data_IF_689501455573
#
_entry.id   IF_689501455573
#
_cell.length_a   1.000
_cell.length_b   1.000
_cell.length_c   1.000
_cell.angle_alpha   90.00
_cell.angle_beta   90.00
_cell.angle_gamma   90.00
#
_symmetry.space_group_name_H-M   'P 1'
#
loop_
_entity.id
_entity.type
_entity.pdbx_description
1 polymer ?
#
# COMPACT_ATOMS: atom_id res chain seq x y z
N UNK A 1 7.42 16.33 100.06
CA UNK A 1 6.98 17.17 98.90
C UNK A 1 7.09 16.05 97.81
N UNK A 2 7.00 15.13 97.38
CA UNK A 2 7.76 14.18 96.38
C UNK A 2 6.98 14.43 94.97
N UNK A 3 7.54 14.36 93.66
CA UNK A 3 7.26 14.93 92.82
C UNK A 3 6.55 13.16 91.66
N UNK A 4 5.56 13.76 91.36
CA UNK A 4 4.62 12.58 90.51
C UNK A 4 5.28 11.89 89.27
N UNK A 5 5.15 10.67 89.00
CA UNK A 5 6.15 10.06 87.87
C UNK A 5 5.69 10.82 86.91
N UNK A 6 6.60 11.03 85.40
CA UNK A 6 6.25 11.51 84.22
C UNK A 6 5.92 10.49 83.42
N UNK A 7 4.68 10.57 82.74
CA UNK A 7 3.79 9.99 81.60
C UNK A 7 4.82 9.68 80.41
N UNK A 8 4.78 8.45 80.17
CA UNK A 8 5.22 7.77 78.78
C UNK A 8 5.34 8.65 77.48
N UNK A 9 6.16 8.48 76.84
CA UNK A 9 6.28 9.40 75.52
C UNK A 9 5.12 8.57 74.60
N UNK A 10 4.56 9.41 74.10
CA UNK A 10 3.95 8.79 72.64
C UNK A 10 4.59 8.16 71.55
N UNK A 11 4.71 7.37 71.40
CA UNK A 11 5.58 6.65 70.04
C UNK A 11 5.04 7.26 69.03
N UNK A 12 5.60 8.01 67.74
CA UNK A 12 4.70 8.41 66.46
C UNK A 12 4.58 7.43 65.63
N UNK A 13 3.78 7.47 65.00
CA UNK A 13 4.38 6.03 63.78
C UNK A 13 5.16 6.57 62.87
N UNK A 14 5.96 5.71 62.54
CA UNK A 14 6.82 5.82 61.27
C UNK A 14 6.38 6.08 60.02
N UNK A 15 6.11 7.81 59.58
CA UNK A 15 5.65 7.27 58.59
C UNK A 15 6.57 7.02 57.39
N UNK A 16 6.37 6.53 56.22
CA UNK A 16 7.15 5.78 54.94
C UNK A 16 8.03 6.62 54.54
N UNK A 17 7.68 7.73 54.61
CA UNK A 17 8.93 9.00 54.15
C UNK A 17 9.58 9.44 54.96
N UNK A 18 10.86 8.73 54.75
CA UNK A 18 12.03 8.76 55.63
C UNK A 18 12.64 10.33 55.45
N UNK A 19 13.90 10.87 55.89
CA UNK A 19 14.33 12.41 56.11
C UNK A 19 14.40 13.22 54.93
N UNK A 20 12.84 13.18 54.50
CA UNK A 20 13.05 14.63 53.44
C UNK A 20 11.43 15.37 54.24
N UNK A 21 11.70 16.61 53.88
CA UNK A 21 10.54 17.64 54.12
C UNK A 21 9.89 17.75 53.68
N UNK A 22 8.80 16.30 53.73
CA UNK A 22 7.69 16.53 52.96
C UNK A 22 6.49 16.14 54.02
N UNK A 23 5.21 17.03 53.34
CA UNK A 23 4.46 17.70 54.10
C UNK A 23 3.82 16.15 54.28
N UNK A 24 3.60 15.58 55.60
CA UNK A 24 2.91 14.15 55.68
C UNK A 24 1.68 13.92 55.34
N UNK A 25 1.18 15.10 54.84
CA UNK A 25 -0.66 14.83 54.34
C UNK A 25 -0.26 14.55 53.14
N UNK A 26 0.66 14.43 52.30
CA UNK A 26 0.55 14.27 50.84
C UNK A 26 1.02 12.79 50.55
N UNK A 27 -0.35 12.08 49.85
CA UNK A 27 -0.17 10.65 49.48
C UNK A 27 1.16 10.66 48.10
N UNK A 28 1.72 9.74 48.74
CA UNK A 28 2.99 8.79 47.75
C UNK A 28 2.42 8.84 46.27
N UNK A 29 3.25 9.23 45.31
CA UNK A 29 2.49 9.19 43.97
C UNK A 29 3.12 8.29 43.50
N UNK A 30 1.96 7.10 42.60
CA UNK A 30 2.26 5.65 42.12
C UNK A 30 2.33 6.16 40.31
N UNK A 31 3.38 4.99 39.56
CA UNK A 31 2.68 5.19 38.33
C UNK A 31 1.10 4.80 37.91
N UNK A 32 0.38 5.74 37.30
CA UNK A 32 -0.59 5.11 37.08
C UNK A 32 -0.91 3.89 35.97
N UNK A 33 -1.17 2.82 36.13
CA UNK A 33 -1.48 1.53 35.72
C UNK A 33 -2.41 1.74 34.28
N UNK A 34 -2.31 2.14 33.31
CA UNK A 34 -3.93 1.79 32.40
C UNK A 34 -3.62 0.33 31.95
N UNK A 35 -5.01 -0.02 32.10
CA UNK A 35 -5.35 -1.60 31.46
C UNK A 35 -5.37 -0.87 29.64
N UNK A 36 -5.29 -0.30 29.05
CA UNK A 36 -5.76 0.14 27.83
C UNK A 36 -4.53 0.83 27.15
N UNK A 37 -3.07 0.38 27.21
CA UNK A 37 -1.82 0.59 27.01
C UNK A 37 -1.65 0.31 25.18
N UNK A 38 -1.38 1.17 24.30
CA UNK A 38 -1.00 0.18 22.69
C UNK A 38 0.05 -0.49 22.69
N UNK A 39 -0.24 -1.34 22.27
CA UNK A 39 0.76 -2.69 22.03
C UNK A 39 2.11 -2.13 22.39
N UNK A 40 2.78 -1.11 21.07
CA UNK A 40 3.99 -0.49 21.20
C UNK A 40 4.87 -0.64 22.57
N UNK A 41 3.48 0.23 23.17
CA UNK A 41 4.26 0.53 24.87
C UNK A 41 4.09 -0.36 25.61
N UNK A 42 3.22 -1.33 25.20
CA UNK A 42 3.01 -2.84 26.49
C UNK A 42 4.21 -3.93 26.02
N UNK A 43 4.81 -3.72 24.80
CA UNK A 43 6.35 -4.49 24.74
C UNK A 43 7.66 -3.52 25.85
N UNK A 44 8.02 -4.43 26.45
CA UNK A 44 9.14 -3.99 27.30
C UNK A 44 10.49 -4.14 26.59
N UNK A 45 10.94 -5.03 25.91
CA UNK A 45 12.05 -4.93 24.99
C UNK A 45 12.08 -4.17 23.92
N UNK A 46 13.19 -3.60 23.23
CA UNK A 46 13.20 -2.73 22.20
C UNK A 46 13.34 -3.94 20.77
N UNK A 47 14.27 -5.23 21.41
CA UNK A 47 14.25 -5.93 20.35
C UNK A 47 13.02 -7.15 19.85
N UNK A 48 12.24 -7.05 20.77
CA UNK A 48 10.87 -7.41 19.96
C UNK A 48 10.06 -6.56 19.51
N UNK A 49 10.17 -4.80 19.63
CA UNK A 49 9.65 -3.94 18.51
C UNK A 49 10.45 -4.28 17.17
N UNK A 50 11.61 -4.22 17.23
CA UNK A 50 12.55 -4.36 16.03
C UNK A 50 12.12 -5.78 15.38
N UNK A 51 11.82 -7.11 15.55
CA UNK A 51 11.31 -8.12 15.37
C UNK A 51 9.92 -7.79 14.28
N UNK A 52 9.09 -6.77 15.02
CA UNK A 52 7.82 -7.05 15.02
C UNK A 52 8.06 -6.03 13.36
N UNK A 53 8.93 -5.13 13.64
CA UNK A 53 8.71 -4.07 12.17
C UNK A 53 9.45 -4.70 11.10
N UNK A 54 10.88 -5.81 11.05
CA UNK A 54 11.90 -6.47 10.64
C UNK A 54 10.20 -7.58 9.84
N UNK A 55 9.48 -7.83 10.52
CA UNK A 55 9.17 -9.25 9.82
C UNK A 55 7.65 -8.52 9.40
N UNK A 56 7.12 -7.06 9.62
CA UNK A 56 6.00 -6.30 8.60
C UNK A 56 6.91 -5.95 7.57
N UNK A 57 7.74 -5.62 7.45
CA UNK A 57 8.67 -5.17 6.09
C UNK A 57 8.94 -6.38 5.11
N UNK A 58 9.15 -7.20 5.94
CA UNK A 58 9.36 -8.76 4.75
C UNK A 58 8.18 -9.28 4.41
N UNK A 59 6.83 -8.79 5.11
CA UNK A 59 5.84 -9.49 4.75
C UNK A 59 4.96 -8.47 3.51
N UNK A 60 5.30 -7.01 3.59
CA UNK A 60 5.29 -5.93 2.71
C UNK A 60 5.85 -5.88 1.48
N UNK A 61 7.19 -6.50 1.48
CA UNK A 61 8.33 -6.93 0.49
C UNK A 61 7.32 -7.93 -0.58
N UNK A 62 7.24 -8.55 0.32
CA UNK A 62 6.39 -10.26 -0.57
C UNK A 62 5.28 -9.63 -0.99
N UNK A 63 4.54 -8.93 -0.61
CA UNK A 63 2.93 -8.79 -1.22
C UNK A 63 3.47 -7.52 -2.55
N UNK A 64 4.46 -6.85 -2.38
CA UNK A 64 4.48 -5.92 -3.22
C UNK A 64 5.12 -7.07 -4.72
N UNK A 65 6.32 -7.90 -4.21
CA UNK A 65 6.64 -8.84 -5.52
C UNK A 65 5.73 -9.29 -6.15
N UNK A 66 4.61 -10.19 -5.31
CA UNK A 66 3.35 -10.65 -5.92
C UNK A 66 2.31 -9.69 -6.60
N UNK A 67 2.51 -8.59 -6.21
CA UNK A 67 1.66 -7.72 -7.06
C UNK A 67 2.02 -7.28 -8.30
N UNK A 68 3.06 -7.06 -8.62
CA UNK A 68 4.31 -6.61 -9.14
C UNK A 68 4.34 -7.93 -10.63
N UNK A 69 4.35 -9.32 -9.87
CA UNK A 69 4.47 -10.22 -11.09
C UNK A 69 2.71 -10.51 -11.93
N UNK A 70 2.16 -10.27 -11.10
CA UNK A 70 0.82 -10.19 -11.18
C UNK A 70 0.20 -9.10 -12.44
N UNK A 71 0.50 -7.71 -11.80
CA UNK A 71 0.66 -6.75 -12.83
C UNK A 71 1.43 -7.02 -14.37
N UNK A 72 3.06 -7.41 -14.05
CA UNK A 72 3.31 -7.77 -15.36
C UNK A 72 2.68 -8.60 -15.96
N UNK A 73 2.45 -9.43 -16.08
CA UNK A 73 1.74 -10.79 -16.84
C UNK A 73 0.21 -10.05 -16.99
N UNK A 74 -0.43 -9.39 -16.48
CA UNK A 74 -1.55 -8.92 -16.88
C UNK A 74 -1.51 -7.55 -18.05
N UNK A 75 -0.43 -6.74 -17.89
CA UNK A 75 0.23 -6.05 -18.98
C UNK A 75 0.40 -6.77 -20.01
N UNK A 76 1.51 -7.87 -19.84
CA UNK A 76 1.86 -8.75 -21.21
C UNK A 76 1.26 -8.93 -21.97
N UNK A 77 -0.50 -9.76 -21.18
CA UNK A 77 -1.66 -10.20 -22.19
C UNK A 77 -1.96 -8.86 -22.86
N UNK A 78 -2.59 -7.94 -22.38
CA UNK A 78 -2.87 -7.10 -22.91
C UNK A 78 -1.88 -6.03 -23.85
N UNK A 79 -0.75 -6.00 -24.02
CA UNK A 79 0.00 -5.50 -24.88
C UNK A 79 -0.14 -6.55 -25.85
N UNK A 80 0.56 -7.65 -26.40
CA UNK A 80 -0.01 -8.84 -27.05
C UNK A 80 -1.19 -8.99 -27.82
N UNK A 81 -2.64 -8.89 -27.11
CA UNK A 81 -3.82 -8.16 -27.59
C UNK A 81 -3.50 -7.12 -28.36
N UNK A 82 -3.39 -6.20 -27.90
CA UNK A 82 -3.30 -4.51 -28.31
C UNK A 82 -2.32 -4.74 -29.60
N UNK A 83 -1.14 -5.23 -29.49
CA UNK A 83 -0.34 -5.59 -30.74
C UNK A 83 -1.40 -6.40 -32.28
N UNK A 84 -1.65 -7.59 -31.89
CA UNK A 84 -2.96 -8.47 -32.57
C UNK A 84 -3.46 -7.71 -33.36
N UNK A 85 -4.35 -6.54 -32.72
CA UNK A 85 -5.64 -5.96 -33.04
C UNK A 85 -4.97 -4.86 -34.33
N UNK A 86 -3.59 -3.88 -33.66
CA UNK A 86 -3.06 -3.36 -34.31
C UNK A 86 -2.83 -3.62 -35.90
N UNK A 87 -1.70 -4.77 -35.46
CA UNK A 87 -1.60 -5.76 -37.09
C UNK A 87 -2.62 -5.95 -37.64
N UNK A 88 -3.89 -6.43 -37.21
CA UNK A 88 -4.89 -6.96 -38.15
C UNK A 88 -5.83 -5.39 -38.87
N UNK A 89 -5.95 -4.27 -37.73
CA UNK A 89 -6.56 -3.51 -38.48
C UNK A 89 -5.02 -2.37 -39.66
N UNK A 90 -4.20 -2.50 -39.58
CA UNK A 90 -2.79 -2.20 -40.31
C UNK A 90 -3.31 -3.01 -41.57
N UNK A 91 -3.35 -4.75 -41.60
CA UNK A 91 -3.55 -5.32 -42.64
C UNK A 91 -4.95 -5.31 -43.11
N UNK A 92 -6.24 -4.52 -42.51
CA UNK A 92 -7.28 -4.41 -43.00
C UNK A 92 -7.17 -3.20 -43.82
N UNK A 93 -6.58 -2.53 -43.68
CA UNK A 93 -6.61 -0.83 -44.27
C UNK A 93 -5.77 -0.83 -45.38
N UNK A 94 -4.99 -1.77 -45.58
CA UNK A 94 -3.73 -2.44 -46.38
C UNK A 94 -4.83 -2.65 -47.39
N UNK A 95 -5.93 -3.83 -47.22
CA UNK A 95 -6.72 -4.70 -48.04
C UNK A 95 -7.17 -4.18 -48.79
N UNK A 96 -7.96 -2.93 -47.85
CA UNK A 96 -9.23 -1.92 -48.34
C UNK A 96 -8.53 -0.59 -49.54
N UNK A 97 -7.37 -0.28 -49.37
CA UNK A 97 -6.72 0.56 -49.86
C UNK A 97 -6.11 -0.33 -51.64
N UNK A 98 -5.75 -1.52 -51.59
CA UNK A 98 -5.55 -2.16 -52.68
C UNK A 98 -7.04 -2.75 -53.10
N UNK A 99 -7.94 -2.86 -52.79
CA UNK A 99 -9.16 -3.41 -53.29
C UNK A 99 -10.26 -1.88 -54.31
N UNK A 100 -9.62 -0.78 -53.02
CA UNK A 100 -10.65 0.73 -53.85
C UNK A 100 -9.13 0.79 -55.31
N UNK A 101 -7.85 0.81 -55.17
CA UNK A 101 -7.40 0.45 -56.34
C UNK A 101 -7.68 -0.07 -57.48
N UNK A 102 -7.62 -1.65 -57.23
CA UNK A 102 -8.08 -2.35 -57.90
C UNK A 102 -9.15 -1.96 -58.39
N UNK A 103 -10.80 -1.79 -57.66
CA UNK A 103 -11.73 -1.05 -58.30
C UNK A 103 -11.74 0.15 -59.08
N UNK A 104 -10.96 0.73 -59.01
CA UNK A 104 -10.58 1.94 -59.72
C UNK A 104 -10.14 1.75 -60.82
N UNK A 105 -9.13 1.24 -61.66
CA UNK A 105 -8.16 -0.15 -62.25
C UNK A 105 -9.36 -0.33 -63.16
N UNK A 106 -10.47 -1.70 -62.64
CA UNK A 106 -11.20 -2.32 -63.23
C UNK A 106 -12.19 -1.31 -63.62
N UNK A 107 -12.88 -0.06 -63.48
CA UNK A 107 -13.51 1.07 -63.57
C UNK A 107 -12.82 1.78 -64.70
N UNK A 108 -11.84 1.77 -64.70
CA UNK A 108 -11.30 2.50 -65.80
C UNK A 108 -11.47 1.89 -67.19
N UNK A 109 -10.74 0.56 -67.27
CA UNK A 109 -10.77 -0.92 -67.90
C UNK A 109 -11.91 -0.83 -68.82
N UNK A 110 -13.06 -0.75 -68.23
CA UNK A 110 -14.88 -0.77 -68.36
C UNK A 110 -15.01 0.20 -69.26
N UNK A 111 -14.23 1.72 -68.93
CA UNK A 111 -14.69 2.80 -69.61
C UNK A 111 -13.97 2.99 -70.35
N UNK A 112 -12.39 2.31 -71.02
CA UNK A 112 -11.69 2.33 -72.38
C UNK A 112 -12.20 1.28 -73.03
N UNK A 113 -12.45 0.15 -72.83
CA UNK A 113 -13.55 -0.58 -73.33
C UNK A 113 -14.57 -0.31 -73.76
N UNK A 114 -15.80 0.51 -73.29
CA UNK A 114 -17.00 1.24 -74.10
C UNK A 114 -16.18 2.37 -75.11
N UNK A 115 -14.99 2.92 -74.69
CA UNK A 115 -14.44 3.96 -75.87
C UNK A 115 -13.89 3.61 -77.09
N UNK A 116 -13.21 2.20 -77.47
CA UNK A 116 -12.75 2.41 -78.44
C UNK A 116 -14.23 1.95 -79.41
N UNK A 117 -13.99 3.19 -80.34
CA UNK A 117 -15.35 3.27 -81.17
C UNK A 117 -15.99 2.39 -81.61
N UNK A 118 -17.74 2.63 -81.51
CA UNK A 118 -18.56 2.05 -82.47
C UNK A 118 -18.01 1.79 -83.93
N UNK A 119 -17.19 0.10 -84.08
CA UNK A 119 -16.96 -0.02 -85.10
C UNK A 119 -18.29 -0.87 -85.44
N UNK A 120 -19.35 -0.45 -85.75
CA UNK A 120 -20.56 -1.31 -86.58
C UNK A 120 -19.74 -1.43 -87.92
N UNK A 121 -19.72 -2.19 -88.02
CA UNK A 121 -19.59 -3.13 -89.28
C UNK A 121 -20.23 -4.23 -88.90
#
# INVERSE_FOLDING_TARGET
>A
MEPSPADPPIALPSSSNGRVSGKAWKAQKTATVRSQLPPGVKTKSWEDRMFKTQKALAIKKLQTELKEEKQAEIQRRREVTMERKKAAEERQRLEEAKAKMGAKKAARLRRRAGRTKKING
#
